data_IF_111007041235
#
_entry.id   IF_111007041235
#
_cell.length_a   1.000
_cell.length_b   1.000
_cell.length_c   1.000
_cell.angle_alpha   90.00
_cell.angle_beta   90.00
_cell.angle_gamma   90.00
#
_symmetry.space_group_name_H-M   'P 1'
#
loop_
_entity.id
_entity.type
_entity.pdbx_description
1 polymer ?
#
# COMPACT_ATOMS: atom_id res chain seq x y z
N UNK A 1 -58.07 -75.81 -2.06
CA UNK A 1 -56.93 -74.69 -1.78
C UNK A 1 -57.66 -73.31 -2.86
N UNK A 2 -58.48 -73.23 -2.20
CA UNK A 2 -58.52 -71.99 -1.70
C UNK A 2 -58.56 -70.79 -1.87
N UNK A 3 -59.11 -69.77 -2.24
CA UNK A 3 -60.19 -69.31 -1.97
C UNK A 3 -59.46 -67.19 -1.47
N UNK A 4 -60.23 -66.28 -1.59
CA UNK A 4 -60.98 -65.84 -2.30
C UNK A 4 -61.04 -64.71 -2.37
N UNK A 5 -61.46 -63.78 -3.67
CA UNK A 5 -61.89 -62.35 -3.64
C UNK A 5 -61.71 -60.83 -2.68
N UNK A 6 -62.32 -59.76 -2.20
CA UNK A 6 -63.08 -58.86 -3.49
C UNK A 6 -63.00 -57.77 -3.13
N UNK A 7 -62.72 -56.47 -3.96
CA UNK A 7 -63.00 -55.04 -3.75
C UNK A 7 -63.12 -54.39 -2.19
N UNK A 8 -62.67 -53.13 -2.09
CA UNK A 8 -63.42 -51.64 -1.87
C UNK A 8 -62.81 -50.74 -1.19
N UNK A 9 -63.20 -49.48 -1.87
CA UNK A 9 -63.20 -48.15 -1.30
C UNK A 9 -64.47 -47.90 0.03
N UNK A 10 -64.48 -46.97 0.40
CA UNK A 10 -63.93 -45.53 0.75
C UNK A 10 -63.83 -44.86 1.80
N UNK A 11 -63.66 -43.77 1.41
CA UNK A 11 -63.12 -42.14 2.43
C UNK A 11 -63.64 -41.72 3.56
N UNK A 12 -63.05 -40.85 4.06
CA UNK A 12 -63.38 -39.71 5.14
C UNK A 12 -63.01 -39.69 6.79
N UNK A 13 -62.49 -38.64 6.75
CA UNK A 13 -62.78 -37.60 8.90
C UNK A 13 -61.03 -38.37 9.44
N UNK A 14 -61.14 -37.95 10.63
CA UNK A 14 -61.34 -37.08 11.27
C UNK A 14 -60.99 -37.07 13.03
N UNK A 15 -61.01 -36.45 13.95
CA UNK A 15 -60.41 -34.41 13.52
C UNK A 15 -60.02 -33.97 15.46
N UNK A 16 -58.82 -32.99 15.24
CA UNK A 16 -58.67 -32.56 16.61
C UNK A 16 -58.18 -33.03 17.61
N UNK A 17 -57.48 -33.42 18.99
CA UNK A 17 -56.81 -31.98 19.68
C UNK A 17 -56.64 -32.39 21.33
N UNK A 18 -55.47 -31.11 21.31
CA UNK A 18 -55.44 -30.58 23.16
C UNK A 18 -54.95 -31.57 24.00
N UNK A 19 -53.28 -31.45 24.35
CA UNK A 19 -52.55 -31.14 26.25
C UNK A 19 -53.62 -31.68 27.28
N UNK A 20 -52.37 -31.90 28.12
CA UNK A 20 -51.98 -31.61 29.55
C UNK A 20 -50.81 -31.88 29.83
N UNK A 21 -49.94 -31.50 30.41
CA UNK A 21 -49.25 -31.47 31.86
C UNK A 21 -49.37 -32.38 33.01
N UNK A 22 -48.15 -32.57 33.64
CA UNK A 22 -47.60 -31.52 34.74
C UNK A 22 -46.07 -32.40 35.08
N UNK A 23 -44.89 -31.17 35.20
CA UNK A 23 -43.83 -32.05 36.08
C UNK A 23 -42.66 -30.72 36.17
N UNK A 24 -42.49 -30.47 37.22
CA UNK A 24 -41.35 -29.47 37.70
C UNK A 24 -40.75 -29.35 39.03
N UNK A 25 -39.82 -29.36 39.81
CA UNK A 25 -39.52 -27.91 39.94
C UNK A 25 -38.04 -27.67 40.29
N UNK A 26 -37.85 -26.00 40.50
CA UNK A 26 -36.62 -25.19 41.32
C UNK A 26 -35.67 -24.99 40.96
N UNK A 27 -35.14 -23.64 40.20
CA UNK A 27 -35.40 -22.12 41.22
C UNK A 27 -34.66 -21.27 40.31
N UNK A 28 -34.99 -20.47 39.14
CA UNK A 28 -35.48 -18.69 39.53
C UNK A 28 -34.12 -18.18 39.72
N UNK A 29 -33.78 -16.99 39.72
CA UNK A 29 -34.49 -15.84 38.66
C UNK A 29 -33.93 -14.98 38.37
N UNK A 30 -32.98 -13.84 37.51
CA UNK A 30 -33.60 -12.71 36.79
C UNK A 30 -33.65 -11.35 37.89
N UNK A 31 -33.43 -9.98 37.01
CA UNK A 31 -33.71 -9.02 36.63
C UNK A 31 -33.00 -7.68 37.42
N UNK A 32 -32.32 -7.04 36.25
CA UNK A 32 -32.33 -5.36 35.99
C UNK A 32 -32.13 -4.68 36.98
N UNK A 33 -31.21 -3.52 36.83
CA UNK A 33 -31.75 -1.93 37.00
C UNK A 33 -30.62 -1.59 38.56
N UNK A 34 -30.48 -0.42 38.99
CA UNK A 34 -31.00 1.09 38.50
C UNK A 34 -29.77 1.70 38.32
N UNK A 35 -29.43 3.30 38.56
CA UNK A 35 -28.95 4.23 38.32
C UNK A 35 -28.61 4.83 39.39
N UNK A 36 -27.50 5.34 39.51
CA UNK A 36 -27.32 6.73 40.78
C UNK A 36 -27.46 6.62 42.23
N UNK A 37 -26.28 7.14 43.18
CA UNK A 37 -26.16 8.32 43.77
C UNK A 37 -24.92 8.51 44.32
N UNK A 38 -24.42 9.45 45.43
CA UNK A 38 -23.22 9.74 45.53
C UNK A 38 -23.02 9.63 47.29
N UNK A 39 -22.18 9.70 47.29
CA UNK A 39 -21.08 10.24 48.69
C UNK A 39 -20.12 10.91 48.66
N UNK A 40 -19.95 11.93 49.65
CA UNK A 40 -18.81 12.95 49.43
C UNK A 40 -18.27 13.46 51.07
N UNK A 41 -17.50 14.27 51.30
CA UNK A 41 -16.63 14.60 52.56
C UNK A 41 -15.58 14.38 52.40
N UNK A 42 -14.38 15.04 52.76
CA UNK A 42 -14.29 16.61 53.12
C UNK A 42 -12.37 16.73 52.56
N UNK A 43 -12.04 18.17 52.80
CA UNK A 43 -11.96 19.29 52.40
C UNK A 43 -10.76 19.94 52.23
N UNK A 44 -11.19 21.29 52.33
CA UNK A 44 -10.10 22.66 52.50
C UNK A 44 -9.19 22.87 50.88
N UNK A 45 -9.97 23.96 50.31
CA UNK A 45 -9.76 25.35 50.23
C UNK A 45 -8.42 26.07 49.46
N UNK A 46 -8.22 27.06 48.71
CA UNK A 46 -9.39 28.12 48.33
C UNK A 46 -9.32 28.36 46.88
N UNK A 47 -10.64 28.86 45.91
CA UNK A 47 -11.56 29.98 46.24
C UNK A 47 -11.35 31.31 45.72
N UNK A 48 -12.34 31.63 44.61
CA UNK A 48 -12.43 32.85 44.08
C UNK A 48 -12.88 32.86 41.96
N UNK A 49 -13.54 33.47 41.66
CA UNK A 49 -15.28 33.77 41.93
C UNK A 49 -15.75 34.12 40.29
N UNK A 50 -17.48 33.42 40.57
CA UNK A 50 -18.20 33.92 40.02
C UNK A 50 -18.25 35.05 38.16
N UNK A 51 -18.99 34.82 37.61
CA UNK A 51 -20.88 34.40 37.67
C UNK A 51 -21.28 34.47 36.45
N UNK A 52 -22.43 33.34 35.85
CA UNK A 52 -23.23 33.23 34.95
C UNK A 52 -23.82 33.63 33.63
N UNK A 53 -24.32 32.97 32.96
CA UNK A 53 -25.15 32.16 32.09
C UNK A 53 -25.06 31.46 31.05
N UNK A 54 -26.19 30.70 30.40
CA UNK A 54 -27.01 29.75 30.58
C UNK A 54 -27.86 28.97 29.58
N UNK A 55 -28.29 28.01 29.65
CA UNK A 55 -29.53 27.24 29.23
C UNK A 55 -29.00 27.18 27.13
N UNK A 56 -29.05 25.55 26.90
CA UNK A 56 -30.32 25.50 25.84
C UNK A 56 -30.62 25.04 24.77
N UNK A 57 -29.56 24.17 24.19
CA UNK A 57 -30.10 23.54 23.17
C UNK A 57 -30.88 24.00 21.92
N UNK A 58 -30.65 22.94 20.55
CA UNK A 58 -31.37 22.48 19.50
C UNK A 58 -30.74 22.72 18.49
N UNK A 59 -30.78 22.35 16.97
CA UNK A 59 -30.65 21.96 15.83
C UNK A 59 -30.70 23.92 15.06
N UNK A 60 -29.86 23.89 13.85
CA UNK A 60 -29.92 24.73 12.95
C UNK A 60 -29.65 23.60 11.28
N UNK A 61 -29.91 22.91 10.23
CA UNK A 61 -31.02 24.29 9.58
C UNK A 61 -30.58 25.09 8.57
N UNK A 62 -29.75 24.45 7.49
CA UNK A 62 -28.90 25.09 6.35
C UNK A 62 -30.22 26.01 5.20
N UNK A 63 -30.07 27.15 5.59
CA UNK A 63 -31.37 27.94 4.62
C UNK A 63 -30.42 28.07 3.68
N UNK A 64 -31.28 28.43 2.36
CA UNK A 64 -30.81 28.76 1.36
C UNK A 64 -31.14 30.48 0.94
N UNK A 65 -29.97 31.04 0.70
CA UNK A 65 -30.21 32.51 0.21
C UNK A 65 -29.32 33.02 -0.93
N UNK A 66 -30.19 33.39 -1.98
CA UNK A 66 -29.68 33.76 -3.17
C UNK A 66 -29.63 35.56 -3.04
N UNK A 67 -29.27 35.77 -4.02
CA UNK A 67 -29.13 37.24 -4.56
C UNK A 67 -28.86 38.64 -3.42
N UNK A 68 -28.12 39.75 -3.78
CA UNK A 68 -27.95 40.56 -4.71
C UNK A 68 -26.54 41.72 -4.94
N UNK A 69 -26.30 41.97 -6.45
CA UNK A 69 -25.64 43.39 -6.62
C UNK A 69 -24.63 43.52 -6.22
N UNK A 70 -23.66 43.98 -6.77
CA UNK A 70 -22.89 45.13 -7.72
C UNK A 70 -22.35 46.65 -6.94
N UNK A 71 -21.01 46.62 -7.26
CA UNK A 71 -20.80 47.70 -7.78
C UNK A 71 -19.01 47.85 -8.27
N UNK A 72 -18.91 49.00 -9.36
CA UNK A 72 -17.44 48.76 -9.74
C UNK A 72 -16.82 50.06 -9.77
N UNK A 73 -15.60 49.90 -9.62
CA UNK A 73 -15.00 51.75 -10.29
C UNK A 73 -14.13 51.82 -11.02
N UNK A 74 -14.61 52.60 -11.98
CA UNK A 74 -13.32 52.57 -13.47
C UNK A 74 -12.10 53.53 -13.06
N UNK A 75 -10.95 53.11 -13.43
CA UNK A 75 -10.37 54.31 -13.87
C UNK A 75 -9.92 54.62 -15.50
N UNK A 76 -9.80 55.68 -16.08
CA UNK A 76 -9.30 55.61 -17.21
C UNK A 76 -7.97 56.60 -16.99
N UNK A 77 -7.23 56.67 -17.86
CA UNK A 77 -7.47 57.20 -19.51
C UNK A 77 -5.56 56.83 -19.36
N UNK A 78 -5.44 56.65 -21.32
CA UNK A 78 -4.06 57.24 -21.90
C UNK A 78 -4.25 57.12 -23.14
N UNK A 79 -4.22 57.74 -24.25
CA UNK A 79 -4.13 57.08 -25.80
C UNK A 79 -2.61 56.97 -26.43
N UNK A 80 -3.24 55.88 -27.61
CA UNK A 80 -1.96 55.82 -28.74
C UNK A 80 -3.01 55.39 -29.66
N UNK A 81 -2.94 56.17 -31.13
CA UNK A 81 -3.55 55.84 -32.11
C UNK A 81 -2.99 55.82 -33.46
N UNK A 82 -3.25 54.50 -34.34
CA UNK A 82 -2.81 54.27 -36.08
C UNK A 82 -4.05 52.85 -36.66
N UNK A 83 -4.99 53.18 -37.21
CA UNK A 83 -4.53 53.05 -38.41
C UNK A 83 -4.02 51.62 -39.14
N UNK A 84 -4.34 50.59 -40.24
CA UNK A 84 -5.86 50.35 -40.61
C UNK A 84 -6.20 49.66 -41.65
N UNK A 85 -7.42 49.64 -41.75
CA UNK A 85 -7.89 48.93 -43.31
C UNK A 85 -7.67 47.35 -43.88
N UNK A 86 -9.01 46.69 -44.01
CA UNK A 86 -9.19 46.17 -45.25
C UNK A 86 -8.54 44.76 -45.42
N UNK A 87 -9.21 43.60 -45.86
CA UNK A 87 -10.86 43.39 -46.39
C UNK A 87 -10.93 41.54 -46.78
N UNK A 88 -12.23 41.47 -46.71
CA UNK A 88 -12.50 39.70 -47.78
C UNK A 88 -11.71 39.26 -48.07
N UNK A 89 -12.26 37.52 -48.04
CA UNK A 89 -13.38 37.09 -48.49
C UNK A 89 -13.25 35.51 -47.69
N UNK A 90 -14.57 35.16 -47.17
CA UNK A 90 -15.22 33.88 -47.44
C UNK A 90 -14.46 32.56 -47.18
N UNK A 91 -14.61 31.61 -46.60
CA UNK A 91 -15.17 30.38 -46.88
C UNK A 91 -14.75 29.35 -45.78
N UNK A 92 -16.16 28.57 -45.24
CA UNK A 92 -16.05 27.68 -43.96
C UNK A 92 -15.56 26.25 -43.42
N UNK A 93 -14.64 26.26 -42.06
CA UNK A 93 -14.60 24.77 -41.71
C UNK A 93 -14.74 24.66 -40.47
N UNK A 94 -15.08 23.73 -39.54
CA UNK A 94 -15.19 23.25 -38.19
C UNK A 94 -13.78 23.03 -38.03
N UNK A 95 -13.58 24.24 -36.31
CA UNK A 95 -12.47 23.60 -35.70
C UNK A 95 -12.85 24.04 -34.40
N UNK A 96 -13.23 23.32 -32.99
CA UNK A 96 -13.48 24.01 -32.28
C UNK A 96 -12.20 24.20 -31.15
N UNK A 97 -12.11 25.17 -30.69
CA UNK A 97 -10.78 25.10 -29.71
C UNK A 97 -10.58 23.93 -28.69
N UNK A 98 -9.10 23.25 -28.80
CA UNK A 98 -8.72 22.77 -27.68
C UNK A 98 -7.97 23.90 -26.35
N UNK A 99 -8.97 24.45 -25.38
CA UNK A 99 -8.59 24.99 -23.72
C UNK A 99 -7.40 24.05 -23.51
N UNK A 100 -6.48 24.52 -22.93
CA UNK A 100 -5.99 24.28 -21.66
C UNK A 100 -6.22 23.55 -20.60
N UNK A 101 -6.11 22.20 -20.00
CA UNK A 101 -6.97 21.30 -18.94
C UNK A 101 -5.68 21.05 -17.88
N UNK A 102 -5.76 21.72 -16.50
CA UNK A 102 -4.91 21.84 -16.04
C UNK A 102 -5.25 20.34 -15.19
N UNK A 103 -3.45 20.12 -14.74
CA UNK A 103 -3.54 18.37 -14.35
C UNK A 103 -3.54 18.97 -12.63
N UNK A 104 -4.62 17.96 -11.91
CA UNK A 104 -5.14 18.12 -10.48
C UNK A 104 -5.60 16.84 -9.73
N UNK A 105 -5.61 15.89 -10.81
CA UNK A 105 -6.75 14.84 -10.43
C UNK A 105 -6.00 13.52 -10.51
N UNK A 106 -4.91 13.37 -10.23
CA UNK A 106 -4.20 11.90 -9.54
C UNK A 106 -3.53 12.12 -8.25
N UNK A 107 -4.04 10.66 -7.43
CA UNK A 107 -3.64 10.09 -6.07
C UNK A 107 -4.26 10.77 -4.95
N UNK A 108 -5.43 9.93 -5.21
CA UNK A 108 -6.15 9.46 -3.63
C UNK A 108 -7.21 8.58 -3.72
N UNK A 109 -6.58 7.32 -2.94
CA UNK A 109 -7.09 6.04 -2.43
C UNK A 109 -8.71 6.59 -2.52
N UNK A 110 -10.26 5.53 -2.66
CA UNK A 110 -11.75 5.76 -2.90
C UNK A 110 -11.72 5.68 -1.39
N UNK A 111 -12.57 7.37 -1.50
CA UNK A 111 -13.46 6.95 0.05
C UNK A 111 -15.07 6.61 -0.32
N UNK A 112 -15.18 5.72 0.74
CA UNK A 112 -16.47 5.73 0.21
C UNK A 112 -17.56 6.47 1.12
N UNK A 113 -17.82 7.65 0.47
CA UNK A 113 -18.95 8.78 1.30
C UNK A 113 -19.20 9.67 0.45
N UNK A 114 -19.82 9.14 -0.46
CA UNK A 114 -20.94 9.74 -1.62
C UNK A 114 -22.13 9.23 -2.12
N UNK A 115 -23.33 8.61 -1.34
CA UNK A 115 -24.50 7.55 -1.88
C UNK A 115 -25.04 8.40 -1.62
N UNK A 116 -25.97 9.22 -1.95
CA UNK A 116 -27.66 9.97 -2.16
C UNK A 116 -27.65 11.00 -3.48
N UNK A 117 -28.86 10.39 -4.03
CA UNK A 117 -29.36 10.32 -4.80
C UNK A 117 -28.97 10.29 -6.06
N UNK A 118 -29.33 9.22 -6.74
CA UNK A 118 -30.14 8.69 -8.21
C UNK A 118 -30.53 7.51 -8.17
N UNK A 119 -31.77 7.11 -7.06
CA UNK A 119 -32.59 5.73 -7.09
C UNK A 119 -33.21 6.04 -8.50
N UNK A 120 -33.92 5.02 -9.00
CA UNK A 120 -34.72 4.24 -9.21
C UNK A 120 -33.31 2.53 -9.89
N UNK A 121 -33.14 2.68 -11.17
CA UNK A 121 -33.48 2.02 -12.13
C UNK A 121 -31.79 1.66 -12.14
N UNK A 122 -30.92 1.74 -11.15
CA UNK A 122 -29.57 0.80 -11.36
C UNK A 122 -29.26 -0.46 -10.27
N UNK A 123 -30.44 -0.60 -9.30
CA UNK A 123 -29.81 -1.27 -8.26
C UNK A 123 -29.91 -2.63 -8.49
N UNK A 124 -30.50 -2.99 -9.54
CA UNK A 124 -30.89 -4.24 -9.94
C UNK A 124 -29.46 -5.23 -10.73
N UNK A 125 -28.82 -4.51 -11.39
CA UNK A 125 -27.80 -5.11 -11.99
C UNK A 125 -26.29 -4.64 -11.58
N UNK A 126 -26.41 -4.08 -10.38
CA UNK A 126 -25.12 -4.18 -9.59
C UNK A 126 -25.07 -4.57 -8.28
N UNK A 127 -26.28 -5.38 -7.72
CA UNK A 127 -26.72 -6.33 -6.54
C UNK A 127 -25.83 -7.59 -6.72
N UNK A 128 -26.07 -8.00 -7.92
CA UNK A 128 -25.30 -9.45 -8.97
C UNK A 128 -24.06 -9.85 -8.90
N UNK A 129 -22.98 -8.84 -8.74
CA UNK A 129 -21.92 -8.92 -8.89
C UNK A 129 -20.49 -8.79 -7.72
N UNK A 130 -21.33 -8.10 -6.62
CA UNK A 130 -20.43 -7.84 -5.43
C UNK A 130 -19.91 -8.94 -4.97
N UNK A 131 -18.74 -9.17 -4.82
CA UNK A 131 -18.36 -10.48 -4.21
C UNK A 131 -18.42 -10.33 -2.62
N UNK A 132 -18.21 -11.18 -1.55
CA UNK A 132 -18.47 -10.57 -0.66
C UNK A 132 -17.17 -9.66 0.45
N UNK A 133 -17.24 -8.59 1.00
CA UNK A 133 -15.98 -8.22 1.38
C UNK A 133 -14.56 -8.98 2.12
N UNK A 134 -15.03 -10.04 2.56
CA UNK A 134 -14.12 -10.97 3.21
C UNK A 134 -13.39 -11.25 1.96
N UNK A 135 -13.94 -12.08 1.01
CA UNK A 135 -13.49 -12.73 -0.27
C UNK A 135 -12.34 -11.72 -0.87
N UNK A 136 -12.85 -10.41 -1.57
CA UNK A 136 -12.25 -9.16 -1.99
C UNK A 136 -11.40 -8.93 -1.14
N UNK A 137 -11.32 -8.94 0.38
CA UNK A 137 -9.45 -8.70 1.06
C UNK A 137 -8.65 -10.02 0.97
N UNK A 138 -9.46 -11.28 1.61
CA UNK A 138 -8.27 -12.28 0.83
C UNK A 138 -7.58 -12.43 -0.50
N UNK A 139 -8.81 -12.05 -1.33
CA UNK A 139 -7.92 -12.17 -2.73
C UNK A 139 -6.79 -11.31 -2.85
N UNK A 140 -6.88 -10.00 -2.41
CA UNK A 140 -5.88 -8.97 -1.93
C UNK A 140 -4.64 -9.25 -1.33
N UNK A 141 -4.82 -9.84 -0.58
CA UNK A 141 -3.90 -10.81 0.88
C UNK A 141 -2.92 -11.63 0.28
N UNK A 142 -3.73 -12.86 -1.05
CA UNK A 142 -3.02 -14.00 -1.71
C UNK A 142 -2.49 -13.57 -3.03
N UNK A 143 -2.78 -12.28 -3.40
CA UNK A 143 -2.40 -11.85 -4.38
C UNK A 143 -0.70 -10.98 -4.11
N UNK A 144 -1.14 -10.54 -3.14
CA UNK A 144 0.05 -9.41 -2.59
C UNK A 144 1.41 -10.56 -1.84
N UNK A 145 1.06 -11.83 -1.67
CA UNK A 145 1.85 -12.67 -0.58
C UNK A 145 2.69 -13.15 -1.77
N UNK A 146 1.92 -13.94 -3.19
CA UNK A 146 2.41 -14.45 -4.12
C UNK A 146 3.44 -13.42 -4.82
N UNK A 147 3.18 -12.48 -5.17
CA UNK A 147 3.58 -11.40 -5.76
C UNK A 147 4.96 -11.02 -4.92
N UNK A 148 4.96 -10.83 -3.96
CA UNK A 148 5.91 -10.80 -2.91
C UNK A 148 7.35 -11.69 -2.54
N UNK A 149 6.72 -12.65 -2.45
CA UNK A 149 7.99 -13.90 -2.25
C UNK A 149 8.21 -14.39 -3.94
N UNK A 150 7.35 -13.67 -5.26
CA UNK A 150 8.12 -14.11 -6.33
C UNK A 150 9.12 -12.93 -6.54
N UNK A 151 8.93 -11.19 -5.65
CA UNK A 151 9.84 -10.16 -5.77
C UNK A 151 10.87 -10.45 -4.87
N UNK A 152 10.85 -11.18 -3.72
CA UNK A 152 12.08 -11.67 -2.85
C UNK A 152 12.94 -12.34 -3.75
N UNK A 153 12.64 -13.59 -4.51
CA UNK A 153 13.15 -14.60 -5.24
C UNK A 153 14.01 -13.95 -6.20
N UNK A 154 13.02 -12.90 -7.01
CA UNK A 154 13.75 -11.76 -7.61
C UNK A 154 14.90 -10.98 -7.66
N UNK A 155 14.75 -10.60 -6.37
CA UNK A 155 15.79 -9.90 -5.65
C UNK A 155 16.80 -10.57 -5.20
N UNK A 156 17.11 -11.89 -4.89
CA UNK A 156 17.79 -12.50 -4.19
C UNK A 156 19.00 -13.17 -5.82
N UNK A 157 17.71 -13.56 -6.93
CA UNK A 157 18.45 -13.60 -8.43
C UNK A 157 19.22 -12.75 -8.64
N UNK A 158 18.52 -11.42 -9.06
CA UNK A 158 19.28 -10.20 -9.45
C UNK A 158 20.53 -9.69 -8.48
N UNK A 159 20.81 -9.72 -7.31
CA UNK A 159 21.76 -10.36 -6.17
C UNK A 159 23.01 -11.03 -6.50
N UNK A 160 22.71 -12.27 -6.46
CA UNK A 160 23.39 -13.22 -6.82
C UNK A 160 24.23 -13.16 -8.41
N UNK A 161 23.62 -12.86 -9.89
CA UNK A 161 23.25 -12.26 -10.69
C UNK A 161 24.66 -11.54 -11.32
N UNK A 162 24.32 -10.06 -10.14
CA UNK A 162 24.74 -9.22 -10.05
C UNK A 162 26.58 -9.01 -9.29
N UNK A 163 26.42 -9.95 -8.48
CA UNK A 163 27.33 -10.05 -7.55
C UNK A 163 28.83 -9.98 -7.98
N UNK A 164 28.88 -10.76 -8.99
CA UNK A 164 30.13 -11.00 -9.85
C UNK A 164 30.82 -9.41 -10.48
N UNK A 165 29.86 -8.94 -11.13
CA UNK A 165 30.20 -8.00 -11.74
C UNK A 165 30.28 -6.54 -11.06
N UNK A 166 29.30 -6.89 -9.67
CA UNK A 166 29.28 -5.37 -8.94
C UNK A 166 30.74 -5.55 -7.35
N UNK A 167 31.28 -7.26 -7.63
CA UNK A 167 32.74 -7.05 -6.68
C UNK A 167 33.94 -7.10 -7.36
N UNK A 168 33.89 -6.56 -9.00
CA UNK A 168 34.92 -5.91 -10.03
C UNK A 168 34.73 -4.14 -9.66
N UNK A 169 33.57 -3.82 -9.58
CA UNK A 169 33.41 -2.47 -9.42
C UNK A 169 33.17 -1.83 -7.88
N UNK A 170 32.63 -2.69 -7.48
CA UNK A 170 33.10 -2.47 -5.66
C UNK A 170 34.01 -2.62 -4.83
N UNK A 171 35.41 -1.76 -5.33
CA UNK A 171 36.28 -1.86 -4.10
C UNK A 171 35.35 -1.30 -2.56
N UNK A 172 36.10 -2.30 -1.26
CA UNK A 172 35.89 -1.68 0.12
C UNK A 172 35.13 -0.63 0.29
N UNK A 173 35.92 0.32 -0.48
CA UNK A 173 35.94 2.07 -0.17
C UNK A 173 34.66 2.63 -1.41
N UNK A 174 33.48 2.14 -2.09
CA UNK A 174 32.76 2.44 -2.96
C UNK A 174 31.54 2.75 -2.13
N UNK A 175 31.00 4.30 -2.54
CA UNK A 175 29.53 4.06 -1.83
C UNK A 175 28.54 3.66 -2.81
N UNK A 176 28.54 2.99 -3.62
CA UNK A 176 27.62 1.81 -4.45
C UNK A 176 27.65 1.02 -3.49
N UNK A 177 25.99 0.34 -3.42
CA UNK A 177 25.52 -0.41 -2.37
C UNK A 177 24.80 -1.48 -3.14
N UNK A 178 25.24 -2.77 -2.57
CA UNK A 178 24.71 -3.80 -3.49
C UNK A 178 23.10 -4.20 -4.00
N UNK A 179 22.60 -3.72 -3.73
CA UNK A 179 20.94 -2.92 -3.25
C UNK A 179 20.21 -1.78 -4.55
N UNK A 180 21.55 -1.38 -5.00
CA UNK A 180 21.16 -0.45 -6.07
C UNK A 180 20.39 -0.57 -7.07
N UNK A 181 21.36 -1.63 -7.93
CA UNK A 181 21.05 -1.82 -9.37
C UNK A 181 19.41 -2.59 -8.88
N UNK A 182 19.00 -3.65 -8.04
CA UNK A 182 17.72 -3.91 -8.38
C UNK A 182 16.34 -2.52 -7.65
N UNK A 183 16.70 -1.63 -6.66
CA UNK A 183 15.95 -0.74 -6.31
C UNK A 183 15.73 -0.11 -7.82
N UNK A 184 17.07 0.61 -8.52
CA UNK A 184 17.05 1.14 -10.25
C UNK A 184 15.88 0.10 -10.90
N UNK A 185 15.86 -1.14 -10.83
CA UNK A 185 15.01 -1.81 -11.73
C UNK A 185 13.55 -1.85 -10.84
N UNK A 186 13.92 -1.44 -10.17
CA UNK A 186 12.01 -1.77 -9.26
C UNK A 186 11.19 -0.38 -9.10
N UNK A 187 12.29 0.55 -9.20
CA UNK A 187 11.83 2.12 -9.76
C UNK A 187 11.64 2.32 -11.65
N UNK A 188 12.44 1.76 -12.10
CA UNK A 188 11.87 1.12 -13.08
C UNK A 188 10.61 0.77 -13.73
N UNK A 189 10.20 -0.02 -13.34
CA UNK A 189 9.18 -1.14 -13.67
C UNK A 189 7.92 -0.45 -13.09
N UNK A 190 8.29 0.48 -11.86
CA UNK A 190 7.39 1.21 -11.15
C UNK A 190 7.02 2.12 -11.63
N UNK A 191 7.55 2.51 -13.03
CA UNK A 191 7.31 4.14 -14.02
C UNK A 191 6.32 3.01 -15.09
N UNK A 192 6.53 1.80 -15.37
CA UNK A 192 6.11 1.00 -16.40
C UNK A 192 4.41 0.58 -15.76
N UNK A 193 4.47 -0.26 -14.71
CA UNK A 193 3.34 -0.96 -14.32
C UNK A 193 2.54 0.07 -13.12
N UNK A 194 3.45 0.58 -12.54
CA UNK A 194 2.92 1.31 -11.21
C UNK A 194 2.09 2.56 -12.08
N UNK A 195 2.61 3.26 -13.21
CA UNK A 195 2.28 4.48 -13.58
C UNK A 195 1.44 4.39 -15.07
N UNK A 196 2.50 3.81 -16.16
CA UNK A 196 2.14 4.46 -17.25
C UNK A 196 0.70 3.34 -17.32
N UNK A 197 1.24 1.37 -17.15
CA UNK A 197 0.21 0.69 -17.39
C UNK A 197 -0.78 0.23 -16.43
N UNK A 198 -0.37 1.18 -15.42
CA UNK A 198 -1.56 0.57 -13.93
C UNK A 198 -2.99 0.86 -14.52
N UNK A 199 -3.68 1.39 -15.40
CA UNK A 199 -4.93 1.57 -15.65
C UNK A 199 -5.37 0.21 -16.37
N UNK A 200 -4.24 0.32 -17.13
CA UNK A 200 -4.86 -1.23 -18.65
C UNK A 200 -4.67 -2.50 -17.48
N UNK A 201 -3.79 -2.51 -16.95
CA UNK A 201 -3.67 -3.61 -16.09
C UNK A 201 -4.51 -4.12 -15.21
N UNK A 202 -5.15 -2.80 -14.58
CA UNK A 202 -6.81 -2.34 -13.31
C UNK A 202 -7.86 -2.43 -14.36
N UNK A 203 -7.96 -3.04 -15.58
CA UNK A 203 -8.65 -3.21 -16.41
C UNK A 203 -8.90 -4.73 -16.28
N UNK A 204 -7.56 -5.23 -16.56
CA UNK A 204 -7.91 -7.25 -16.78
C UNK A 204 -8.45 -7.06 -15.03
N UNK A 205 -7.14 -6.86 -14.18
CA UNK A 205 -7.61 -7.12 -12.94
C UNK A 205 -7.26 -6.17 -11.51
N UNK A 206 -7.91 -5.79 -11.07
CA UNK A 206 -7.68 -4.36 -9.78
C UNK A 206 -6.70 -5.59 -8.61
N UNK A 207 -6.94 -6.50 -8.47
CA UNK A 207 -5.71 -7.42 -7.43
C UNK A 207 -4.30 -7.66 -8.08
N UNK A 208 -4.60 -8.02 -9.41
CA UNK A 208 -3.14 -8.31 -10.10
C UNK A 208 -2.29 -6.69 -10.49
N UNK A 209 -3.04 -5.61 -10.90
CA UNK A 209 -2.79 -4.23 -10.40
C UNK A 209 -1.94 -4.31 -8.81
N UNK A 210 -2.76 -4.69 -8.00
CA UNK A 210 -2.14 -4.35 -6.53
C UNK A 210 -0.85 -5.59 -6.42
N UNK A 211 -0.85 -6.61 -6.62
CA UNK A 211 -0.09 -7.34 -6.78
C UNK A 211 1.42 -7.21 -7.64
N UNK A 212 1.07 -7.03 -8.97
CA UNK A 212 2.28 -6.26 -9.36
C UNK A 212 2.84 -5.37 -8.30
N UNK A 213 2.20 -4.24 -8.54
CA UNK A 213 3.13 -2.63 -7.98
C UNK A 213 3.19 -2.93 -6.84
N UNK A 214 2.21 -3.45 -5.94
CA UNK A 214 2.67 -3.09 -4.34
C UNK A 214 3.34 -4.78 -3.84
N UNK A 215 3.01 -5.79 -4.30
CA UNK A 215 3.71 -7.36 -4.23
C UNK A 215 5.10 -7.18 -4.58
N UNK A 216 4.97 -7.41 -5.89
CA UNK A 216 6.29 -7.51 -6.60
C UNK A 216 7.42 -6.50 -6.66
N UNK A 217 6.64 -5.54 -7.31
CA UNK A 217 7.99 -4.32 -7.04
C UNK A 217 8.13 -3.69 -5.55
N UNK A 218 7.27 -3.71 -4.68
CA UNK A 218 7.36 -3.45 -3.13
C UNK A 218 8.32 -4.06 -2.93
N UNK A 219 8.04 -5.77 -2.79
CA UNK A 219 9.43 -6.52 -2.33
C UNK A 219 10.28 -6.72 -2.74
N UNK A 220 10.74 -6.51 -4.46
CA UNK A 220 12.00 -6.25 -4.92
C UNK A 220 13.20 -5.05 -4.94
N UNK A 221 12.48 -4.47 -4.52
CA UNK A 221 13.35 -3.19 -4.34
C UNK A 221 12.65 -2.99 -2.67
N UNK A 222 14.03 -2.46 -2.03
CA UNK A 222 14.53 -2.54 -0.40
C UNK A 222 14.86 -1.16 -0.23
N UNK A 223 13.84 -0.66 0.99
CA UNK A 223 14.99 0.70 1.65
C UNK A 223 15.40 0.03 2.82
N UNK A 224 15.05 -0.61 3.59
CA UNK A 224 16.06 -1.47 5.04
C UNK A 224 17.22 -1.60 4.82
N UNK A 225 17.66 -2.46 3.72
CA UNK A 225 18.55 -2.91 3.26
C UNK A 225 19.50 -1.80 3.30
N UNK A 226 19.35 -0.48 1.84
CA UNK A 226 19.90 0.36 1.60
C UNK A 226 20.20 1.14 3.24
N UNK A 227 19.64 1.59 3.53
CA UNK A 227 19.39 2.37 4.96
C UNK A 227 20.75 2.00 6.48
N UNK A 228 20.53 0.33 6.02
CA UNK A 228 21.35 -0.24 7.05
C UNK A 228 22.77 -0.34 6.43
N UNK A 229 23.42 -0.65 4.78
CA UNK A 229 24.36 -0.62 4.13
C UNK A 229 25.10 0.83 4.65
N UNK A 230 24.26 2.04 4.40
CA UNK A 230 24.91 3.29 4.57
C UNK A 230 25.19 3.51 6.37
N UNK A 231 24.53 2.69 6.95
CA UNK A 231 24.82 2.52 8.53
C UNK A 231 26.32 1.80 8.82
N UNK A 232 26.30 0.71 7.93
CA UNK A 232 27.10 0.18 8.08
C UNK A 232 28.88 0.74 7.35
N UNK A 233 28.86 1.51 6.54
CA UNK A 233 29.64 2.26 5.72
C UNK A 233 30.07 3.66 7.01
N UNK A 234 29.19 4.32 7.84
CA UNK A 234 29.18 5.36 9.19
C UNK A 234 29.92 4.79 10.29
N UNK A 235 29.54 3.18 10.63
CA UNK A 235 30.26 2.81 11.76
C UNK A 235 31.90 2.33 11.44
N UNK A 236 32.20 2.02 9.93
CA UNK A 236 33.45 1.45 9.25
C UNK A 236 34.13 3.02 9.75
N UNK A 237 33.84 4.10 9.60
CA UNK A 237 34.29 5.56 9.33
C UNK A 237 34.12 6.15 8.52
N UNK A 238 33.93 5.50 7.65
CA UNK A 238 33.54 5.89 5.91
C UNK A 238 32.03 6.79 5.77
N UNK A 239 31.92 7.87 6.57
CA UNK A 239 31.11 8.76 6.75
C UNK A 239 30.51 9.47 5.59
N UNK A 240 31.51 10.02 4.62
CA UNK A 240 31.38 10.62 3.28
C UNK A 240 30.66 9.36 2.44
N UNK A 241 31.51 8.69 2.19
CA UNK A 241 30.52 7.39 1.44
C UNK A 241 29.36 6.86 1.94
N UNK A 242 28.41 7.06 3.14
CA UNK A 242 27.48 6.72 3.48
C UNK A 242 26.34 8.32 3.01
N UNK A 243 26.87 9.22 3.11
CA UNK A 243 26.10 10.87 2.62
C UNK A 243 26.06 10.15 1.42
N UNK A 244 27.14 10.11 0.42
CA UNK A 244 27.49 10.06 -0.93
C UNK A 244 26.39 8.76 -1.47
N UNK A 245 26.08 7.45 -0.45
CA UNK A 245 25.29 6.79 -1.09
C UNK A 245 23.96 6.68 -0.93
N UNK A 246 23.90 7.84 -0.08
CA UNK A 246 21.83 7.84 0.15
C UNK A 246 22.05 9.24 -1.37
N UNK A 247 22.51 9.63 -1.38
CA UNK A 247 22.14 10.71 -2.56
C UNK A 247 22.39 9.82 -3.76
N UNK A 248 23.44 9.02 -4.25
CA UNK A 248 23.03 8.11 -5.52
C UNK A 248 22.23 7.32 -5.27
N UNK A 249 21.73 6.56 -4.43
CA UNK A 249 20.46 5.91 -4.52
C UNK A 249 19.56 6.61 -4.87
N UNK A 250 19.45 7.46 -3.89
CA UNK A 250 18.09 8.42 -4.45
C UNK A 250 17.58 9.45 -5.71
N UNK A 251 18.99 9.34 -6.04
CA UNK A 251 18.88 10.43 -7.94
C UNK A 251 18.98 8.99 -8.58
N UNK A 252 19.69 8.37 -8.74
CA UNK A 252 19.65 6.74 -9.64
C UNK A 252 18.42 6.57 -9.89
N UNK A 253 17.37 5.84 -8.38
CA UNK A 253 16.48 5.68 -8.50
C UNK A 253 15.19 6.47 -9.38
N UNK A 254 15.24 7.70 -8.71
CA UNK A 254 14.33 9.16 -9.23
C UNK A 254 14.46 8.73 -10.77
N UNK A 255 16.02 8.60 -11.53
CA UNK A 255 16.30 8.83 -12.52
C UNK A 255 15.42 7.85 -13.44
N UNK A 256 15.65 6.57 -12.65
CA UNK A 256 14.82 4.94 -13.15
C UNK A 256 14.00 5.34 -13.35
N UNK A 257 13.01 5.92 -12.31
CA UNK A 257 11.34 5.96 -12.71
C UNK A 257 11.19 6.98 -13.55
N UNK A 258 11.40 8.14 -14.03
CA UNK A 258 11.59 9.04 -15.13
C UNK A 258 11.67 8.23 -16.86
N UNK A 259 12.89 7.28 -16.99
CA UNK A 259 13.16 6.57 -17.87
C UNK A 259 12.42 5.54 -18.05
N UNK A 260 11.74 4.75 -16.93
CA UNK A 260 10.74 3.85 -17.15
C UNK A 260 9.19 4.38 -17.79
N UNK A 261 9.02 5.95 -16.78
CA UNK A 261 7.86 6.59 -17.90
C UNK A 261 8.06 6.80 -18.80
N UNK A 262 9.32 6.95 -19.34
CA UNK A 262 9.31 7.79 -20.83
C UNK A 262 9.53 6.66 -21.64
N UNK A 263 10.69 5.59 -20.93
CA UNK A 263 9.66 4.47 -22.54
C UNK A 263 9.12 4.07 -22.85
N UNK A 264 7.67 3.45 -21.28
CA UNK A 264 6.77 3.24 -21.61
C UNK A 264 5.61 3.82 -21.95
N UNK A 265 5.99 5.17 -22.30
CA UNK A 265 5.09 5.88 -23.05
C UNK A 265 4.89 6.11 -23.95
N UNK A 266 6.56 5.92 -24.68
CA UNK A 266 6.97 5.24 -26.22
C UNK A 266 6.77 3.79 -26.70
N UNK A 267 6.49 3.32 -25.82
CA UNK A 267 6.39 1.74 -25.91
C UNK A 267 4.88 1.96 -26.42
N UNK A 268 4.10 2.27 -24.81
CA UNK A 268 2.20 2.33 -25.34
C UNK A 268 2.21 3.41 -26.77
N UNK A 269 2.61 4.37 -27.27
CA UNK A 269 2.50 4.73 -28.42
C UNK A 269 2.58 4.25 -29.15
N UNK A 270 3.63 3.66 -29.29
CA UNK A 270 4.23 2.65 -30.77
C UNK A 270 2.86 1.61 -30.80
N UNK A 271 2.45 1.09 -29.95
CA UNK A 271 1.53 -0.41 -29.32
C UNK A 271 -0.35 0.13 -29.94
N UNK A 272 -0.33 1.70 -29.55
CA UNK A 272 -1.00 2.56 -30.03
C UNK A 272 -1.70 2.62 -31.74
N UNK A 273 -0.46 2.56 -32.85
CA UNK A 273 -0.38 2.77 -34.01
C UNK A 273 -0.91 0.76 -34.04
N UNK A 274 -0.43 0.30 -33.86
CA UNK A 274 -1.13 -1.46 -34.02
C UNK A 274 -2.38 -1.34 -33.46
N UNK A 275 -3.29 -2.13 -34.60
CA UNK A 275 -4.93 -1.85 -33.89
C UNK A 275 -5.05 -3.12 -32.99
N UNK A 276 -4.96 -2.97 -31.73
CA UNK A 276 -5.37 -3.91 -30.57
C UNK A 276 -5.78 -3.63 -29.48
N UNK A 277 -6.91 -3.07 -29.44
CA UNK A 277 -7.95 -2.97 -28.56
C UNK A 277 -8.86 -4.16 -28.19
N UNK A 278 -8.73 -4.99 -29.39
CA UNK A 278 -9.17 -6.15 -29.05
C UNK A 278 -8.85 -7.64 -28.66
N UNK A 279 -7.08 -7.32 -28.09
CA UNK A 279 -6.90 -8.13 -27.61
C UNK A 279 -7.04 -7.85 -26.05
N UNK A 280 -7.09 -6.96 -25.35
CA UNK A 280 -6.56 -6.54 -24.13
C UNK A 280 -8.09 -6.85 -23.48
N UNK A 281 -9.18 -7.17 -24.15
CA UNK A 281 -10.48 -7.58 -23.78
C UNK A 281 -10.46 -8.78 -23.45
N UNK A 282 -10.34 -9.35 -23.93
CA UNK A 282 -10.50 -11.22 -24.38
C UNK A 282 -10.25 -11.42 -22.61
N UNK A 283 -8.81 -11.15 -22.15
CA UNK A 283 -8.09 -11.29 -20.81
C UNK A 283 -8.88 -10.96 -19.18
N UNK A 284 -9.97 -10.02 -19.62
CA UNK A 284 -10.31 -9.53 -18.83
C UNK A 284 -11.45 -10.30 -17.61
N UNK A 285 -11.02 -10.12 -16.30
CA UNK A 285 -11.60 -10.96 -14.87
C UNK A 285 -12.91 -10.74 -15.04
N UNK A 286 -13.75 -10.80 -16.00
CA UNK A 286 -15.35 -10.02 -16.07
C UNK A 286 -16.20 -10.97 -14.91
N UNK A 287 -15.69 -11.91 -14.58
CA UNK A 287 -16.97 -13.03 -14.26
C UNK A 287 -16.40 -13.51 -13.00
N UNK A 288 -17.06 -13.56 -12.00
CA UNK A 288 -16.83 -14.34 -10.76
C UNK A 288 -16.36 -15.77 -10.25
N UNK A 289 -16.73 -16.94 -11.78
CA UNK A 289 -16.12 -17.46 -11.52
C UNK A 289 -15.09 -17.98 -12.45
N UNK A 290 -14.40 -16.71 -13.08
CA UNK A 290 -12.62 -16.68 -13.70
C UNK A 290 -12.36 -16.24 -12.13
N UNK A 291 -12.39 -14.95 -11.74
CA UNK A 291 -12.28 -14.60 -10.57
C UNK A 291 -12.05 -15.85 -9.37
N UNK A 292 -12.62 -16.16 -9.26
CA UNK A 292 -12.69 -17.86 -8.15
C UNK A 292 -11.38 -18.80 -8.19
N UNK A 293 -12.01 -19.08 -9.62
CA UNK A 293 -10.49 -19.81 -10.31
C UNK A 293 -9.34 -19.50 -10.44
N UNK A 294 -8.85 -18.44 -10.80
CA UNK A 294 -7.73 -17.14 -10.35
C UNK A 294 -7.32 -17.99 -9.32
N UNK A 295 -8.36 -17.42 -8.14
CA UNK A 295 -7.79 -17.35 -6.70
C UNK A 295 -7.31 -18.40 -6.35
N UNK A 296 -8.42 -19.55 -6.82
CA UNK A 296 -8.10 -20.96 -6.71
C UNK A 296 -6.56 -21.47 -6.43
N UNK A 297 -6.28 -20.77 -7.85
CA UNK A 297 -5.24 -21.05 -8.67
C UNK A 297 -3.74 -20.54 -8.03
N UNK A 298 -3.82 -19.35 -7.44
CA UNK A 298 -3.05 -18.58 -6.64
C UNK A 298 -3.04 -18.37 -4.95
N UNK A 299 -4.04 -19.63 -4.78
CA UNK A 299 -3.66 -20.57 -3.51
C UNK A 299 -2.83 -21.62 -3.45
N UNK A 300 -3.12 -22.45 -4.70
CA UNK A 300 -2.00 -23.43 -4.77
C UNK A 300 -0.75 -23.02 -4.93
N UNK A 301 -1.07 -21.49 -5.79
CA UNK A 301 0.99 -21.55 -5.81
C UNK A 301 1.61 -20.82 -4.80
N UNK A 302 0.51 -20.28 -3.65
CA UNK A 302 1.27 -19.67 -2.34
C UNK A 302 1.18 -20.78 -2.01
N UNK A 303 0.66 -22.29 -1.83
CA UNK A 303 1.20 -23.60 -1.02
C UNK A 303 2.06 -23.89 -1.41
N UNK A 304 2.42 -23.70 -2.69
CA UNK A 304 3.31 -24.72 -3.30
C UNK A 304 4.52 -23.74 -2.85
N UNK A 305 4.64 -22.81 -3.25
CA UNK A 305 5.70 -21.48 -2.16
C UNK A 305 6.48 -21.85 -1.29
N UNK A 306 5.35 -21.88 -0.16
CA UNK A 306 5.35 -22.43 0.84
C UNK A 306 6.17 -23.06 1.32
N UNK A 307 5.72 -24.73 1.07
CA UNK A 307 6.06 -25.99 0.81
C UNK A 307 7.16 -26.16 0.46
N UNK A 308 7.59 -25.42 -0.84
CA UNK A 308 8.67 -25.57 -1.16
C UNK A 308 9.84 -24.68 -0.39
N UNK A 309 9.53 -23.86 -0.30
CA UNK A 309 10.54 -23.00 0.84
C UNK A 309 10.71 -23.49 2.19
N UNK A 310 9.65 -24.37 2.64
CA UNK A 310 9.96 -24.50 4.17
C UNK A 310 10.85 -26.04 3.76
N UNK A 311 10.30 -26.78 2.49
CA UNK A 311 11.08 -28.34 2.71
C UNK A 311 12.37 -28.15 1.89
N UNK A 312 12.85 -26.85 1.35
CA UNK A 312 14.57 -26.44 1.03
C UNK A 312 14.92 -25.55 2.31
N UNK A 313 14.23 -24.88 2.85
CA UNK A 313 14.69 -24.58 4.46
C UNK A 313 14.94 -26.08 4.80
N UNK A 314 14.33 -26.63 5.69
CA UNK A 314 14.50 -27.75 6.20
C UNK A 314 16.08 -28.55 5.27
N UNK A 315 15.96 -28.87 4.06
CA UNK A 315 16.90 -29.56 3.62
C UNK A 315 18.72 -29.31 4.13
N UNK A 316 18.09 -27.81 3.49
CA UNK A 316 19.72 -27.22 3.47
C UNK A 316 20.25 -26.80 4.72
N UNK A 317 19.25 -26.52 5.68
CA UNK A 317 19.89 -26.18 7.21
C UNK A 317 20.45 -27.58 7.76
N UNK A 318 19.93 -28.48 7.31
CA UNK A 318 20.35 -29.73 7.55
C UNK A 318 21.39 -30.73 6.96
N UNK A 319 22.25 -30.08 6.19
CA UNK A 319 23.29 -30.78 5.20
C UNK A 319 24.33 -30.09 5.83
N UNK A 320 25.53 -30.88 6.17
CA UNK A 320 26.92 -31.34 6.58
C UNK A 320 27.95 -30.04 6.59
N UNK A 321 27.17 -29.20 5.01
CA UNK A 321 27.90 -27.76 5.19
C UNK A 321 26.51 -26.96 4.66
N UNK A 322 26.28 -26.22 5.27
CA UNK A 322 24.70 -25.05 4.57
C UNK A 322 25.41 -23.70 3.57
N UNK A 323 24.80 -23.60 2.65
CA UNK A 323 24.87 -22.39 2.10
C UNK A 323 23.55 -21.57 3.30
N UNK A 324 24.70 -20.58 4.02
CA UNK A 324 23.98 -19.20 4.61
C UNK A 324 23.16 -18.76 3.63
N UNK A 325 23.18 -18.22 2.62
CA UNK A 325 22.81 -17.68 2.02
C UNK A 325 21.28 -18.44 1.25
N UNK A 326 21.28 -20.02 0.86
CA UNK A 326 19.98 -20.04 0.63
C UNK A 326 19.19 -20.55 1.70
N UNK A 327 19.83 -20.81 2.83
CA UNK A 327 19.10 -20.99 4.05
C UNK A 327 18.07 -19.84 4.09
N UNK A 328 19.10 -18.45 4.69
CA UNK A 328 18.60 -17.39 4.45
C UNK A 328 17.22 -16.69 3.47
N UNK A 329 17.35 -17.17 2.37
CA UNK A 329 16.39 -17.19 1.13
C UNK A 329 15.05 -17.96 1.28
N UNK A 330 15.39 -19.24 1.99
CA UNK A 330 14.13 -20.31 1.94
C UNK A 330 13.48 -19.60 2.80
N UNK A 331 14.21 -19.12 4.23
CA UNK A 331 13.64 -17.98 5.60
C UNK A 331 12.93 -17.15 5.06
N UNK A 332 13.25 -16.71 3.95
CA UNK A 332 12.78 -15.11 3.54
C UNK A 332 11.40 -15.32 3.14
N UNK A 333 11.07 -16.47 2.11
CA UNK A 333 10.35 -16.72 1.26
C UNK A 333 8.67 -16.99 2.92
N UNK A 334 9.28 -17.34 3.14
CA UNK A 334 8.60 -17.85 4.53
C UNK A 334 7.82 -16.49 4.76
N UNK A 335 9.03 -15.61 5.11
CA UNK A 335 8.41 -14.78 6.35
C UNK A 335 7.92 -13.47 5.37
N UNK A 336 8.20 -13.53 4.29
CA UNK A 336 7.70 -12.54 3.06
C UNK A 336 6.60 -11.72 3.28
N UNK A 337 5.39 -12.55 2.84
CA UNK A 337 4.09 -12.02 2.81
C UNK A 337 3.47 -10.86 4.40
N UNK A 338 3.88 -11.69 5.13
CA UNK A 338 3.60 -10.51 6.19
C UNK A 338 4.21 -9.04 6.37
N UNK A 339 5.11 -8.86 6.01
CA UNK A 339 6.04 -7.75 5.42
C UNK A 339 5.23 -7.12 4.07
N UNK A 340 4.79 -7.64 3.02
CA UNK A 340 4.15 -6.88 2.32
C UNK A 340 2.64 -6.49 2.43
N UNK A 341 2.06 -7.16 3.46
CA UNK A 341 0.28 -7.18 4.73
C UNK A 341 0.49 -6.20 5.20
N UNK A 342 1.19 -5.88 5.86
CA UNK A 342 1.58 -4.60 6.59
C UNK A 342 1.86 -3.40 5.88
N UNK A 343 2.56 -3.54 5.02
CA UNK A 343 2.96 -2.40 4.03
C UNK A 343 1.84 -1.94 3.36
N UNK A 344 1.46 -2.88 2.88
CA UNK A 344 -0.45 -2.36 2.28
C UNK A 344 -1.33 -2.21 3.22
N UNK A 345 -1.02 -2.34 4.19
CA UNK A 345 -2.24 -1.84 5.24
C UNK A 345 -2.00 -0.45 5.80
N UNK A 346 -0.57 -0.03 6.23
CA UNK A 346 0.00 0.72 6.07
C UNK A 346 -0.52 1.98 5.41
N UNK A 347 -0.12 1.46 4.24
CA UNK A 347 -0.14 2.44 2.49
C UNK A 347 -2.24 2.94 2.69
N UNK A 348 -2.56 2.78 3.08
CA UNK A 348 -4.37 2.96 3.50
C UNK A 348 -3.93 4.57 4.44
N UNK A 349 -3.03 4.73 4.90
CA UNK A 349 -2.77 6.40 5.63
C UNK A 349 -1.86 7.43 4.78
N UNK A 350 -1.81 6.96 3.74
CA UNK A 350 -1.43 7.70 2.80
C UNK A 350 -1.97 8.56 2.41
N UNK A 351 -1.97 9.92 2.31
CA UNK A 351 -3.64 11.16 1.70
C UNK A 351 -4.40 11.71 3.12
N UNK A 352 -4.18 10.59 4.01
CA UNK A 352 -5.14 10.60 5.24
C UNK A 352 -4.18 12.06 5.83
N UNK A 353 -3.39 12.55 6.17
CA UNK A 353 -2.78 13.53 6.82
C UNK A 353 -3.11 13.52 8.55
N UNK A 354 -2.65 14.45 9.63
CA UNK A 354 -2.58 14.15 10.83
C UNK A 354 -3.19 15.21 11.34
N UNK A 355 -4.16 14.20 12.48
CA UNK A 355 -4.90 15.11 13.67
C UNK A 355 -6.40 14.74 12.41
N UNK A 356 -7.39 15.31 13.12
CA UNK A 356 -8.98 15.79 12.78
C UNK A 356 -8.37 16.80 11.74
N UNK A 357 -7.95 17.52 11.69
CA UNK A 357 -8.14 18.90 10.77
C UNK A 357 -7.15 18.38 9.41
N UNK A 358 -6.49 16.82 9.20
CA UNK A 358 -5.75 16.60 8.19
C UNK A 358 -4.90 16.96 7.91
N UNK A 359 -3.52 17.82 8.23
CA UNK A 359 -2.32 18.45 8.35
C UNK A 359 -1.64 17.50 7.36
N UNK A 360 -0.50 18.14 6.65
CA UNK A 360 0.31 17.55 6.12
C UNK A 360 -0.40 15.99 5.23
N UNK A 361 -1.49 15.97 4.73
CA UNK A 361 -2.53 15.43 3.34
C UNK A 361 -1.23 14.83 2.45
N UNK A 362 -0.25 16.04 2.02
CA UNK A 362 0.92 15.60 0.82
C UNK A 362 1.85 14.33 1.23
N UNK A 363 2.05 14.23 2.59
CA UNK A 363 2.83 13.55 3.11
C UNK A 363 2.50 11.48 2.91
N UNK A 364 3.17 11.03 2.39
CA UNK A 364 2.53 9.70 2.45
C UNK A 364 3.11 8.67 3.68
N UNK A 365 2.78 9.15 4.94
CA UNK A 365 3.09 8.02 6.01
C UNK A 365 2.90 6.87 6.18
N UNK A 366 1.88 6.63 5.26
CA UNK A 366 2.27 5.27 5.36
C UNK A 366 3.39 4.56 4.76
N UNK A 367 3.61 4.93 3.90
CA UNK A 367 5.07 4.33 3.18
C UNK A 367 6.01 5.12 4.37
N UNK A 368 6.06 5.98 4.70
CA UNK A 368 7.13 6.43 5.77
C UNK A 368 7.23 5.96 6.87
N UNK A 369 5.92 5.34 7.63
CA UNK A 369 5.78 4.08 8.42
C UNK A 369 6.78 2.83 8.61
N UNK A 370 6.17 2.76 7.27
CA UNK A 370 6.71 1.25 6.77
C UNK A 370 8.14 1.46 6.57
N UNK A 371 9.01 2.73 5.87
CA UNK A 371 10.62 2.68 5.76
C UNK A 371 11.19 2.56 6.62
N UNK A 372 10.79 3.60 7.62
CA UNK A 372 11.18 3.66 9.06
C UNK A 372 11.30 2.80 9.99
N UNK A 373 9.89 2.28 9.86
CA UNK A 373 9.86 1.10 10.90
C UNK A 373 10.79 -0.53 10.33
N UNK A 374 10.49 -0.45 9.34
CA UNK A 374 11.52 -1.80 8.60
C UNK A 374 12.85 -1.63 8.63
N UNK A 375 13.93 0.16 8.50
CA UNK A 375 14.84 -0.23 8.81
C UNK A 375 15.48 0.06 10.54
N UNK A 376 14.60 0.70 11.25
CA UNK A 376 14.40 0.74 12.87
C UNK A 376 14.66 -0.98 13.23
N UNK A 377 13.92 -2.07 12.65
CA UNK A 377 13.81 -3.30 13.21
C UNK A 377 15.09 -3.77 12.61
N UNK A 378 15.67 -3.49 11.07
CA UNK A 378 16.80 -3.86 10.41
C UNK A 378 18.06 -3.71 11.16
N UNK A 379 18.25 -2.31 11.68
CA UNK A 379 19.22 -2.14 12.61
C UNK A 379 19.54 -3.04 13.87
N UNK A 380 18.24 -3.06 14.54
CA UNK A 380 18.17 -3.91 15.85
C UNK A 380 18.48 -5.07 15.79
N UNK A 381 18.19 -6.01 14.44
CA UNK A 381 18.40 -6.93 14.45
C UNK A 381 20.06 -7.05 13.99
N UNK A 382 20.13 -6.52 13.25
CA UNK A 382 22.21 -5.76 12.96
C UNK A 382 22.46 -6.01 14.05
N UNK A 383 22.47 -5.62 15.35
CA UNK A 383 23.29 -5.37 16.29
C UNK A 383 23.17 -6.28 17.45
N UNK A 384 21.69 -7.18 17.12
CA UNK A 384 21.45 -8.89 17.80
C UNK A 384 22.72 -9.48 17.63
N UNK A 385 22.56 -9.80 16.21
CA UNK A 385 23.68 -10.13 15.30
C UNK A 385 24.91 -10.04 15.84
N UNK A 386 25.56 -8.82 15.63
CA UNK A 386 26.58 -8.53 16.42
C UNK A 386 26.85 -8.47 17.96
N UNK A 387 25.84 -8.91 18.59
CA UNK A 387 26.07 -9.31 20.04
C UNK A 387 26.10 -10.15 20.37
N UNK A 388 25.55 -11.53 19.38
CA UNK A 388 25.25 -12.46 20.10
C UNK A 388 26.11 -13.83 19.17
N UNK A 389 26.44 -13.69 17.78
CA UNK A 389 27.50 -14.08 16.98
C UNK A 389 27.20 -15.52 16.97
N UNK A 390 26.41 -16.04 17.21
CA UNK A 390 25.56 -17.20 16.72
C UNK A 390 24.82 -17.90 15.26
N UNK A 391 25.28 -18.65 14.51
CA UNK A 391 24.74 -18.97 13.19
C UNK A 391 23.14 -19.21 13.03
N UNK A 392 22.53 -19.38 13.81
CA UNK A 392 21.15 -19.57 14.28
C UNK A 392 20.58 -18.04 14.28
N UNK A 393 21.55 -17.39 15.09
CA UNK A 393 20.69 -15.85 15.17
C UNK A 393 21.15 -14.79 14.09
N UNK A 394 22.08 -15.01 13.10
CA UNK A 394 22.66 -14.68 11.95
C UNK A 394 21.71 -15.22 10.96
N UNK A 395 21.45 -16.64 10.54
CA UNK A 395 20.25 -17.23 10.14
C UNK A 395 18.80 -16.58 10.31
N UNK A 396 18.49 -16.76 10.96
CA UNK A 396 17.25 -16.30 11.61
C UNK A 396 16.91 -14.56 11.35
N UNK A 397 17.97 -13.54 12.38
CA UNK A 397 18.17 -12.44 11.58
C UNK A 397 17.80 -12.33 10.08
N UNK A 398 19.37 -12.36 9.57
CA UNK A 398 19.09 -12.32 8.14
C UNK A 398 17.98 -12.75 7.45
N UNK A 399 17.45 -14.01 7.55
CA UNK A 399 15.42 -14.27 6.74
C UNK A 399 14.74 -13.71 7.51
N UNK A 400 15.11 -12.61 8.19
CA UNK A 400 13.99 -11.57 8.76
C UNK A 400 14.28 -10.07 7.61
N UNK A 401 15.45 -10.25 8.01
CA UNK A 401 16.52 -9.01 7.53
C UNK A 401 15.88 -9.12 5.50
N UNK A 402 15.94 -9.76 4.78
CA UNK A 402 15.86 -10.41 3.69
C UNK A 402 14.53 -10.22 3.43
N UNK A 403 13.43 -11.41 4.03
CA UNK A 403 12.03 -11.52 3.82
C UNK A 403 11.55 -10.33 3.97
N UNK A 404 11.42 -10.67 5.80
CA UNK A 404 10.09 -9.50 6.15
C UNK A 404 10.27 -7.89 6.21
N UNK A 405 11.40 -8.09 6.28
CA UNK A 405 11.55 -5.91 6.37
C UNK A 405 12.00 -5.92 5.07
N UNK A 406 12.77 -6.33 4.57
CA UNK A 406 12.70 -6.16 2.78
C UNK A 406 11.56 -6.65 1.66
N UNK A 407 10.73 -6.62 2.64
CA UNK A 407 9.04 -6.65 1.88
C UNK A 407 8.42 -5.23 2.63
N UNK A 408 8.31 -4.94 3.54
CA UNK A 408 8.29 -4.17 4.62
C UNK A 408 8.32 -2.53 4.17
N UNK A 409 9.66 -2.32 4.11
CA UNK A 409 10.06 -1.29 3.56
C UNK A 409 10.92 -1.32 1.86
N UNK A 410 10.32 -0.46 1.20
CA UNK A 410 10.70 -0.16 -0.44
C UNK A 410 11.00 1.21 -1.05
N UNK A 411 12.23 1.00 -1.96
CA UNK A 411 12.35 2.23 -2.77
C UNK A 411 11.48 2.48 -4.02
N UNK A 412 10.81 1.39 -4.23
CA UNK A 412 10.31 1.76 -5.78
C UNK A 412 8.78 2.29 -5.42
N UNK A 413 8.22 2.55 -4.73
CA UNK A 413 6.92 2.75 -3.70
C UNK A 413 7.41 4.39 -3.23
N UNK A 414 8.54 4.44 -2.35
CA UNK A 414 9.09 5.75 -2.31
C UNK A 414 9.31 6.55 -3.26
N UNK A 415 9.34 6.23 -4.00
CA UNK A 415 10.39 7.29 -5.42
C UNK A 415 9.23 7.29 -6.18
N UNK A 416 8.13 6.49 -6.42
CA UNK A 416 6.91 6.77 -6.77
C UNK A 416 6.30 7.94 -6.82
N UNK A 417 6.23 7.99 -5.12
CA UNK A 417 5.64 9.58 -4.59
C UNK A 417 6.48 10.12 -4.86
N UNK A 418 7.59 10.31 -4.30
CA UNK A 418 8.72 11.52 -4.83
C UNK A 418 8.66 12.08 -6.40
N UNK A 419 8.56 11.29 -7.30
CA UNK A 419 8.22 12.03 -8.41
C UNK A 419 7.03 12.46 -8.66
N UNK A 420 5.55 12.00 -7.97
CA UNK A 420 4.52 12.63 -7.90
C UNK A 420 4.60 14.00 -7.54
N UNK A 421 5.31 14.10 -6.40
CA UNK A 421 5.72 15.30 -5.85
C UNK A 421 6.78 16.29 -6.33
N UNK A 422 7.38 15.63 -7.12
CA UNK A 422 8.71 16.81 -8.06
C UNK A 422 7.69 17.16 -9.47
N UNK A 423 6.82 16.43 -9.72
CA UNK A 423 5.82 16.65 -10.84
C UNK A 423 5.06 17.64 -10.11
N UNK A 424 4.79 17.94 -9.52
CA UNK A 424 3.71 18.54 -8.42
C UNK A 424 4.31 20.24 -8.54
N UNK A 425 3.35 21.45 -8.57
CA UNK A 425 3.52 22.58 -8.47
C UNK A 425 4.50 23.14 -7.49
N UNK A 426 4.69 22.16 -6.28
CA UNK A 426 5.01 21.80 -4.69
C UNK A 426 6.61 21.23 -5.03
N UNK A 427 7.22 21.33 -5.48
CA UNK A 427 8.52 20.12 -6.10
C UNK A 427 9.33 20.08 -4.50
N UNK A 428 9.24 21.26 -3.68
CA UNK A 428 10.29 21.22 -2.84
C UNK A 428 9.95 19.79 -1.47
N UNK A 429 8.51 19.53 -2.01
CA UNK A 429 8.02 18.20 -0.66
C UNK A 429 8.79 17.35 -1.28
N UNK A 430 8.98 17.05 -2.60
CA UNK A 430 9.82 15.60 -3.42
C UNK A 430 11.04 15.56 -1.96
N UNK A 431 11.88 16.72 -2.20
CA UNK A 431 12.93 16.83 -1.67
C UNK A 431 12.96 16.66 0.26
N UNK A 432 11.68 17.30 0.56
CA UNK A 432 10.95 17.16 2.06
C UNK A 432 11.35 15.99 2.33
N UNK A 433 10.31 15.22 1.82
CA UNK A 433 9.65 13.83 2.04
C UNK A 433 10.88 12.97 1.83
N UNK A 434 12.41 12.70 1.01
CA UNK A 434 12.72 12.00 0.86
C UNK A 434 14.33 12.50 2.39
N UNK A 435 14.18 13.78 2.20
CA UNK A 435 15.07 14.43 3.42
C UNK A 435 14.76 13.91 4.70
N UNK A 436 13.67 13.62 5.17
CA UNK A 436 12.76 13.46 6.41
C UNK A 436 12.85 11.87 6.71
N UNK A 437 12.44 11.15 5.43
CA UNK A 437 12.38 9.76 5.09
C UNK A 437 13.74 9.08 5.56
N UNK A 438 14.84 9.53 4.96
CA UNK A 438 16.15 8.66 5.32
C UNK A 438 16.87 9.35 6.47
N UNK A 439 16.33 11.61 6.98
CA UNK A 439 17.05 11.32 8.04
C UNK A 439 16.21 10.70 9.25
N UNK A 440 15.11 10.81 9.36
CA UNK A 440 14.77 9.79 10.23
C UNK A 440 15.03 8.44 10.68
N UNK A 441 15.22 7.61 9.41
CA UNK A 441 15.58 6.43 9.70
C UNK A 441 17.34 6.45 9.64
N UNK A 442 18.04 6.82 9.39
CA UNK A 442 19.38 6.85 9.32
C UNK A 442 20.31 7.23 10.82
N UNK A 443 18.95 8.55 11.47
CA UNK A 443 19.25 9.04 12.68
C UNK A 443 18.78 8.31 13.86
N UNK A 444 17.49 7.06 13.55
CA UNK A 444 17.54 6.29 14.42
C UNK A 444 18.50 5.18 14.37
N UNK A 445 18.60 4.70 13.31
CA UNK A 445 19.53 3.75 12.65
C UNK A 445 20.83 4.10 13.71
N UNK A 446 21.41 4.87 13.37
CA UNK A 446 22.86 5.23 14.40
C UNK A 446 22.68 4.99 15.75
N UNK A 447 21.27 5.48 16.80
CA UNK A 447 20.89 5.11 17.85
C UNK A 447 20.65 3.49 17.88
N UNK A 448 20.73 2.82 17.17
CA UNK A 448 20.18 1.55 17.42
C UNK A 448 20.77 0.67 17.35
N UNK A 449 22.12 0.66 16.22
CA UNK A 449 23.47 0.09 15.70
C UNK A 449 24.62 0.87 16.31
N UNK A 450 25.14 1.80 15.56
CA UNK A 450 25.94 2.49 15.40
C UNK A 450 26.42 3.04 16.86
N UNK A 451 25.75 3.44 17.38
CA UNK A 451 26.10 3.97 19.03
C UNK A 451 26.26 2.52 20.34
N UNK A 452 25.79 1.34 20.06
CA UNK A 452 25.71 -0.02 20.84
C UNK A 452 27.35 -0.53 19.62
N UNK A 453 27.43 -0.41 18.43
CA UNK A 453 28.39 -1.45 18.42
C UNK A 453 29.64 -0.34 18.45
N UNK A 454 30.06 1.16 18.49
CA UNK A 454 30.87 1.85 19.20
C UNK A 454 31.15 1.85 20.48
N UNK A 455 29.96 1.95 20.81
CA UNK A 455 30.38 1.46 22.46
C UNK A 455 30.54 0.84 23.40
N UNK A 456 30.20 -0.74 22.49
CA UNK A 456 30.42 -2.37 23.47
C UNK A 456 31.49 -2.76 22.53
N UNK A 457 32.12 -2.08 21.31
CA UNK A 457 33.20 -2.87 20.27
C UNK A 457 32.81 -3.84 19.57
N UNK A 458 31.43 -4.13 18.99
CA UNK A 458 30.67 -5.19 18.49
C UNK A 458 31.36 -5.09 17.11
N UNK A 459 32.28 -6.60 16.88
CA UNK A 459 32.86 -6.62 15.52
C UNK A 459 31.94 -7.01 14.27
#
# INVERSE_FOLDING_TARGET
MDHETIEAEPDLSGSFCQTSSVGSPVTQRSLSLPRSLSFEVDDDTESENVSETGSGSIRLSIDKGLENEMAVPISEDILLRSHGSRTHDSTALNTRSPVSLLPGEILSPISIDVLVCSEEKQEDREKAFALPPLLEYMSCLVYLAVFGILGVLTRYMLQKLLLPAVAVVISDNCPLYLELPFNMVGSFLMGWWGVVFRGDISRVSEYLAIGLTTGYLGSLATFSGWNQKMLELSVDGHWVFSFVGFLIGLFLAAYAIKLGIGTAKCFKSFLGRSNRSACLASWRVDNRYRHIRVLMVLVVILGLLWSVSLAMLKKEYNHEVPDSGRVQLWLACIVAPPGVWIRWFLARLNGRGLGKAGSLKWVPFGTLIANVSAACITAALTTVKKAVHTKTCDTISTGMQFGFLGCLGTVSTFIAEYNAMEESQKNWRAYAYALMTIAISFGLGILIYSVPVWTRGYK
#
